data_IF_955076218704
#
_entry.id   IF_955076218704
#
_cell.length_a   1.000
_cell.length_b   1.000
_cell.length_c   1.000
_cell.angle_alpha   90.00
_cell.angle_beta   90.00
_cell.angle_gamma   90.00
#
_symmetry.space_group_name_H-M   'P 1'
#
loop_
_entity.id
_entity.type
_entity.pdbx_description
1 polymer ?
#
# COMPACT_ATOMS: atom_id res chain seq x y z
N UNK A 1 8.30 2.90 12.52
CA UNK A 1 7.40 2.46 13.73
C UNK A 1 7.48 1.12 13.65
N UNK A 2 7.46 0.55 15.28
CA UNK A 2 7.47 -0.69 15.35
C UNK A 2 5.83 -1.54 15.73
N UNK A 3 5.86 -2.14 14.62
CA UNK A 3 4.54 -2.77 14.63
C UNK A 3 3.83 -3.42 16.01
N UNK A 4 3.22 -3.44 16.59
CA UNK A 4 2.45 -3.84 17.52
C UNK A 4 2.68 -5.18 17.46
N UNK A 5 3.26 -6.03 18.18
CA UNK A 5 3.39 -7.98 18.43
C UNK A 5 1.79 -7.98 19.06
N UNK A 6 1.25 -8.95 17.69
CA UNK A 6 -0.26 -9.40 18.38
C UNK A 6 0.00 -10.38 19.32
N UNK A 7 -0.75 -9.95 20.36
CA UNK A 7 -1.27 -10.93 20.99
C UNK A 7 -1.10 -12.39 20.55
N UNK A 8 -0.68 -13.80 21.06
CA UNK A 8 -0.61 -15.45 20.22
C UNK A 8 -2.41 -15.48 21.24
N UNK A 9 -2.95 -15.25 19.89
CA UNK A 9 -4.25 -16.15 19.35
C UNK A 9 -4.09 -17.58 19.10
N UNK A 10 -4.25 -18.53 19.87
CA UNK A 10 -4.37 -20.02 19.63
C UNK A 10 -4.61 -20.51 17.99
N UNK A 11 -6.01 -20.10 17.50
CA UNK A 11 -6.05 -20.27 16.25
C UNK A 11 -5.94 -18.80 14.80
N UNK A 12 -5.51 -17.91 15.26
CA UNK A 12 -4.99 -16.83 14.47
C UNK A 12 -3.72 -17.50 14.14
N UNK A 13 -3.87 -17.51 12.29
CA UNK A 13 -2.64 -17.58 11.87
C UNK A 13 -2.96 -16.23 10.87
N UNK A 14 -1.76 -15.67 10.49
CA UNK A 14 -1.45 -14.67 9.72
C UNK A 14 -0.35 -14.63 8.52
N UNK A 15 -0.70 -14.24 7.05
CA UNK A 15 0.21 -14.52 6.07
C UNK A 15 0.59 -13.14 5.84
N UNK A 16 1.75 -12.90 5.37
CA UNK A 16 2.09 -11.46 5.45
C UNK A 16 2.19 -11.45 3.53
N UNK A 17 1.74 -10.46 2.98
CA UNK A 17 2.04 -10.18 1.82
C UNK A 17 2.92 -9.16 1.53
N UNK A 18 4.41 -9.14 0.62
CA UNK A 18 5.22 -8.53 0.51
C UNK A 18 5.98 -8.08 -0.46
N UNK A 19 5.96 -6.40 -1.04
CA UNK A 19 5.72 -6.55 -2.59
C UNK A 19 7.36 -5.97 -2.52
N UNK A 20 8.32 -7.17 -3.34
CA UNK A 20 9.81 -6.30 -3.44
C UNK A 20 10.03 -5.52 -4.83
N UNK A 21 10.00 -4.48 -4.55
CA UNK A 21 10.32 -3.43 -5.74
C UNK A 21 12.00 -3.11 -5.75
N UNK A 22 12.25 -3.40 -6.86
CA UNK A 22 13.82 -3.47 -7.67
C UNK A 22 14.01 -2.31 -8.48
N UNK A 23 14.23 -0.73 -8.13
CA UNK A 23 14.64 -0.07 -8.86
C UNK A 23 16.22 0.84 -8.60
N UNK A 24 16.72 1.02 -9.70
CA UNK A 24 17.99 2.38 -9.61
C UNK A 24 17.73 3.57 -8.36
N UNK A 25 18.10 2.94 -7.14
CA UNK A 25 17.82 3.92 -6.10
C UNK A 25 18.19 5.17 -5.97
N UNK A 26 19.06 5.45 -6.94
CA UNK A 26 19.76 7.16 -7.65
C UNK A 26 19.01 7.74 -7.69
N UNK A 27 17.74 7.69 -8.85
CA UNK A 27 16.29 7.89 -9.43
C UNK A 27 15.59 8.47 -8.29
N UNK A 28 14.96 7.64 -7.37
CA UNK A 28 14.16 7.98 -7.08
C UNK A 28 14.46 7.71 -5.34
N UNK A 29 13.59 8.65 -4.62
CA UNK A 29 13.91 8.48 -2.76
C UNK A 29 12.88 7.16 -2.27
N UNK A 30 13.68 6.84 -1.45
CA UNK A 30 12.64 4.82 -1.15
C UNK A 30 11.10 5.65 -0.07
N UNK A 31 11.39 6.41 0.58
CA UNK A 31 10.31 6.89 1.42
C UNK A 31 9.04 7.49 0.35
N UNK A 32 9.55 8.26 -0.45
CA UNK A 32 8.75 8.82 -1.69
C UNK A 32 7.80 7.22 -2.73
N UNK A 33 8.68 6.34 -3.00
CA UNK A 33 8.48 5.14 -3.51
C UNK A 33 6.86 4.32 -2.65
N UNK A 34 7.59 4.32 -1.43
CA UNK A 34 6.55 3.49 -0.37
C UNK A 34 5.49 4.83 0.16
N UNK A 35 5.53 6.22 -0.10
CA UNK A 35 4.26 6.99 -0.35
C UNK A 35 3.13 6.87 -1.40
N UNK A 36 3.89 6.66 -2.58
CA UNK A 36 3.38 6.07 -3.51
C UNK A 36 2.71 4.95 -3.69
N UNK A 37 3.11 3.78 -3.46
CA UNK A 37 2.86 2.47 -3.34
C UNK A 37 1.95 2.38 -2.25
N UNK A 38 1.70 3.36 -0.97
CA UNK A 38 0.38 3.71 -0.14
C UNK A 38 -0.76 4.56 -0.80
N UNK A 39 -0.68 5.40 -1.44
CA UNK A 39 -1.67 5.67 -2.49
C UNK A 39 -2.35 4.51 -3.41
N UNK A 40 -1.24 3.95 -4.25
CA UNK A 40 -1.22 3.49 -5.49
C UNK A 40 -2.12 1.80 -5.31
N UNK A 41 -1.34 1.43 -4.16
CA UNK A 41 -1.70 -0.10 -3.91
C UNK A 41 -2.59 0.15 -2.50
N UNK A 42 -1.99 0.67 -1.39
CA UNK A 42 -2.49 0.59 -0.08
C UNK A 42 -3.50 1.23 0.40
N UNK A 43 -4.31 2.14 -0.63
CA UNK A 43 -5.53 2.78 -0.53
C UNK A 43 -6.26 1.58 -1.49
N UNK A 44 -6.23 1.34 -2.58
CA UNK A 44 -7.38 0.03 -3.17
C UNK A 44 -7.48 -0.96 -2.00
N UNK A 45 -6.36 -1.13 -1.20
CA UNK A 45 -6.32 -2.50 -0.73
C UNK A 45 -7.38 -2.30 0.20
N UNK A 46 -7.93 -1.46 0.88
CA UNK A 46 -9.16 -1.03 1.89
C UNK A 46 -10.28 -1.75 1.11
N UNK A 47 -10.23 -1.65 -0.09
CA UNK A 47 -11.67 -2.49 -1.12
C UNK A 47 -11.28 -3.84 -0.63
N UNK A 48 -10.42 -4.25 -1.33
CA UNK A 48 -10.13 -5.74 -1.63
C UNK A 48 -9.62 -6.49 -0.69
N UNK A 49 -9.42 -6.47 0.27
CA UNK A 49 -8.88 -7.06 2.04
C UNK A 49 -10.15 -6.55 3.01
N UNK A 50 -10.90 -7.74 2.94
CA UNK A 50 -11.68 -7.42 3.92
C UNK A 50 -11.37 -7.70 5.64
N UNK A 51 -10.21 -7.71 6.08
CA UNK A 51 -10.16 -7.71 7.39
C UNK A 51 -9.53 -7.19 8.21
N UNK A 52 -10.26 -6.27 8.35
CA UNK A 52 -9.98 -5.27 9.29
C UNK A 52 -8.83 -5.50 10.97
N UNK A 53 -9.14 -6.59 11.24
CA UNK A 53 -8.37 -7.38 12.42
C UNK A 53 -6.82 -6.81 12.07
N UNK A 54 -6.60 -7.30 10.99
CA UNK A 54 -5.36 -7.24 10.11
C UNK A 54 -4.82 -5.75 10.14
N UNK A 55 -5.48 -4.68 10.10
CA UNK A 55 -4.95 -3.29 9.50
C UNK A 55 -4.80 -3.04 11.07
N UNK A 56 -5.57 -3.13 12.09
CA UNK A 56 -5.07 -2.62 13.52
C UNK A 56 -3.97 -3.40 14.45
N UNK A 57 -3.64 -4.67 13.62
CA UNK A 57 -2.24 -4.92 14.31
C UNK A 57 -1.00 -5.17 13.44
N UNK A 58 -1.06 -5.27 11.94
CA UNK A 58 -0.57 -5.19 11.04
C UNK A 58 -0.14 -4.56 9.66
N UNK A 59 0.33 -3.69 8.70
CA UNK A 59 0.42 -3.14 7.68
C UNK A 59 -0.35 -1.60 7.56
N UNK A 60 0.57 -0.93 8.70
CA UNK A 60 0.04 0.60 8.68
C UNK A 60 0.80 1.71 7.66
N UNK A 61 0.32 2.20 6.59
CA UNK A 61 0.80 3.11 5.78
C UNK A 61 2.30 3.17 6.26
N UNK A 62 2.59 3.62 5.39
CA UNK A 62 4.06 3.67 5.00
C UNK A 62 5.10 2.56 6.03
N UNK A 63 4.59 1.14 6.07
CA UNK A 63 5.22 0.17 6.55
C UNK A 63 6.22 -0.71 5.09
N UNK A 64 7.42 -0.44 5.66
CA UNK A 64 8.40 -0.76 4.89
C UNK A 64 10.03 -1.39 5.27
N UNK A 65 10.62 -2.05 4.44
CA UNK A 65 12.20 -2.55 4.96
C UNK A 65 12.89 -2.39 3.65
N UNK A 66 14.05 -1.11 4.16
CA UNK A 66 15.20 -0.63 2.97
C UNK A 66 15.45 -1.41 2.18
N UNK A 67 15.99 -1.93 1.14
CA UNK A 67 16.58 -3.23 0.62
C UNK A 67 17.64 -2.50 -0.68
N UNK A 68 19.08 -2.79 -1.18
CA UNK A 68 19.91 -2.68 -1.91
C UNK A 68 19.31 -2.35 -2.70
N UNK A 69 18.64 -2.94 -3.54
CA UNK A 69 17.92 -3.38 -4.83
C UNK A 69 16.66 -2.13 -4.54
N UNK A 70 16.12 -1.28 -3.62
CA UNK A 70 15.42 -0.80 -3.72
C UNK A 70 14.79 -0.80 -2.00
N UNK A 71 12.99 -1.04 -2.23
CA UNK A 71 12.17 -1.52 -0.74
C UNK A 71 11.72 -2.98 -0.93
N UNK A 72 11.19 -2.87 0.39
CA UNK A 72 9.90 -4.34 0.86
C UNK A 72 9.18 -3.61 0.85
N UNK A 73 7.93 -3.41 0.32
CA UNK A 73 6.81 -2.47 0.73
C UNK A 73 5.64 -3.67 1.28
N UNK A 74 5.49 -3.12 3.07
CA UNK A 74 4.67 -4.34 3.79
C UNK A 74 3.24 -4.03 4.09
N UNK A 75 2.96 -2.90 3.58
CA UNK A 75 1.22 -2.28 4.23
C UNK A 75 0.30 -3.08 3.80
N UNK A 76 0.00 -3.51 2.80
CA UNK A 76 -1.13 -4.35 2.37
C UNK A 76 -1.38 -6.05 2.48
N UNK A 77 -2.38 -6.57 2.59
CA UNK A 77 -1.85 -8.25 2.88
C UNK A 77 -2.08 -8.46 1.66
N UNK A 78 -2.10 -10.06 1.83
CA UNK A 78 -1.81 -11.06 0.79
C UNK A 78 -2.83 -10.91 -0.59
N UNK A 79 -3.92 -9.89 -0.83
CA UNK A 79 -4.99 -10.00 -1.33
C UNK A 79 -4.80 -10.69 -2.89
N UNK A 80 -4.23 -9.69 -3.47
CA UNK A 80 -3.72 -10.78 -4.61
C UNK A 80 -3.30 -11.68 -5.04
N UNK A 81 -2.90 -12.91 -4.38
CA UNK A 81 -2.85 -14.30 -4.19
C UNK A 81 -4.27 -14.80 -4.83
N UNK A 82 -5.62 -13.90 -4.59
CA UNK A 82 -6.79 -14.21 -5.23
C UNK A 82 -7.13 -14.59 -6.40
N UNK A 83 -6.25 -14.18 -7.32
CA UNK A 83 -6.34 -14.07 -8.89
C UNK A 83 -5.32 -13.42 -9.43
N UNK A 84 -4.76 -14.12 -10.53
CA UNK A 84 -4.23 -13.57 -11.78
C UNK A 84 -4.51 -12.00 -12.22
N UNK A 85 -5.46 -12.01 -12.21
CA UNK A 85 -5.83 -10.44 -12.32
C UNK A 85 -5.52 -9.60 -11.36
N UNK A 86 -5.21 -9.54 -10.10
CA UNK A 86 -4.74 -9.14 -9.00
C UNK A 86 -3.54 -8.82 -8.60
N UNK A 87 -2.59 -10.01 -8.92
CA UNK A 87 -1.25 -10.21 -9.11
C UNK A 87 -0.94 -9.45 -10.36
N UNK A 88 -1.65 -9.50 -11.55
CA UNK A 88 -1.06 -8.73 -12.73
C UNK A 88 -1.13 -6.99 -12.46
N UNK A 89 -2.62 -6.78 -11.82
CA UNK A 89 -2.51 -5.24 -11.15
C UNK A 89 -1.55 -4.22 -10.13
N UNK A 90 -1.46 -5.33 -9.13
CA UNK A 90 -0.11 -5.13 -7.98
C UNK A 90 1.34 -5.00 -8.79
N UNK A 91 1.22 -5.77 -9.25
CA UNK A 91 2.76 -5.95 -10.30
C UNK A 91 2.26 -4.28 -11.17
N UNK A 92 1.72 -3.94 -11.81
CA UNK A 92 1.38 -2.78 -12.42
C UNK A 92 1.38 -1.55 -11.74
N UNK A 93 0.76 -1.52 -10.43
CA UNK A 93 1.09 -0.48 -9.14
C UNK A 93 2.04 -0.51 -8.52
N UNK A 94 2.61 -1.34 -8.41
CA UNK A 94 4.25 -1.29 -8.09
C UNK A 94 5.38 -0.64 -8.80
N UNK A 95 4.99 -1.07 -10.45
CA UNK A 95 6.02 -0.56 -11.33
C UNK A 95 5.91 1.12 -11.46
N UNK A 96 4.30 1.20 -11.14
CA UNK A 96 3.81 2.90 -11.38
C UNK A 96 4.24 3.82 -10.48
N UNK A 97 4.90 2.95 -9.22
CA UNK A 97 4.97 3.94 -7.73
C UNK A 97 6.37 4.47 -8.01
N UNK A 98 7.47 3.65 -8.79
CA UNK A 98 8.71 4.40 -8.88
C UNK A 98 8.37 5.17 -9.76
N UNK A 99 7.77 5.57 -11.02
CA UNK A 99 7.77 6.70 -11.59
C UNK A 99 6.61 7.79 -11.30
N UNK A 100 5.93 7.76 -10.06
CA UNK A 100 4.91 8.53 -9.32
C UNK A 100 6.12 9.19 -8.26
N UNK A 101 7.01 8.38 -7.74
CA UNK A 101 8.04 8.98 -6.93
C UNK A 101 8.90 10.23 -7.31
N UNK A 102 8.86 9.92 -9.01
CA UNK A 102 9.65 11.62 -9.24
C UNK A 102 9.03 12.27 -9.75
N UNK A 103 7.60 12.08 -9.87
CA UNK A 103 6.89 13.19 -10.57
C UNK A 103 6.32 13.83 -9.23
N UNK A 104 7.21 15.28 -9.63
CA UNK A 104 7.13 16.37 -8.28
C UNK A 104 5.54 16.87 -7.85
N UNK A 105 4.57 16.76 -9.06
CA UNK A 105 3.30 17.26 -8.67
C UNK A 105 2.92 16.58 -7.90
N UNK A 106 2.74 14.71 -8.73
CA UNK A 106 2.25 13.80 -7.53
C UNK A 106 2.70 13.92 -6.11
N UNK A 107 3.85 13.59 -5.96
CA UNK A 107 4.67 14.02 -5.04
C UNK A 107 4.29 15.37 -3.86
N UNK A 108 4.29 16.23 -4.58
CA UNK A 108 2.89 17.54 -3.82
C UNK A 108 2.23 17.32 -3.32
N UNK A 109 1.02 16.50 -3.84
CA UNK A 109 -0.45 16.73 -3.79
C UNK A 109 -0.68 14.89 -2.61
N UNK A 110 0.63 14.24 -2.57
CA UNK A 110 0.87 12.75 -1.78
C UNK A 110 1.19 13.97 -0.45
N UNK A 111 2.18 14.68 -0.46
CA UNK A 111 2.81 15.42 0.90
C UNK A 111 1.52 16.30 1.51
N UNK A 112 0.46 16.83 0.50
CA UNK A 112 -0.66 17.30 0.94
C UNK A 112 -1.56 16.58 1.99
N UNK A 113 -1.55 15.43 1.34
CA UNK A 113 -2.64 14.84 1.98
C UNK A 113 -2.33 12.76 2.76
N UNK A 114 -1.31 13.15 3.23
CA UNK A 114 -0.40 12.05 3.81
C UNK A 114 -0.92 11.70 4.82
N UNK A 115 -1.66 12.81 5.66
CA UNK A 115 -2.32 12.31 7.27
C UNK A 115 -3.44 11.94 6.84
N UNK A 116 -4.19 12.14 5.45
CA UNK A 116 -5.41 11.43 5.51
C UNK A 116 -5.45 10.13 4.61
N UNK A 117 -4.11 10.01 3.98
CA UNK A 117 -4.11 8.83 3.59
C UNK A 117 -3.40 7.39 4.35
N UNK A 118 -3.17 7.88 5.50
CA UNK A 118 -2.37 6.90 6.75
C UNK A 118 -3.44 6.87 7.52
N UNK A 119 -4.48 8.11 8.07
CA UNK A 119 -5.58 7.15 8.47
C UNK A 119 -6.42 6.41 7.87
N UNK A 120 -6.92 6.44 6.42
CA UNK A 120 -7.54 6.32 5.81
C UNK A 120 -7.10 4.60 5.88
N UNK A 121 -6.02 4.41 5.45
CA UNK A 121 -5.26 3.00 5.37
C UNK A 121 -5.72 2.24 7.11
N UNK A 122 -5.31 3.53 7.68
CA UNK A 122 -5.39 2.54 8.98
C UNK A 122 -7.08 2.54 10.10
N UNK A 123 -7.54 3.14 9.20
CA UNK A 123 -8.82 2.71 9.94
C UNK A 123 -9.56 2.05 8.70
N UNK A 124 -8.99 1.73 7.52
CA UNK A 124 -9.73 1.28 6.50
C UNK A 124 -11.45 1.72 6.27
N UNK A 125 -11.19 2.84 6.18
CA UNK A 125 -12.19 4.15 5.98
C UNK A 125 -12.23 3.92 4.58
N UNK A 126 -13.39 3.59 4.13
CA UNK A 126 -13.64 3.36 2.29
C UNK A 126 -14.52 4.75 1.84
N UNK A 127 -15.18 5.79 2.70
CA UNK A 127 -15.36 6.76 2.68
C UNK A 127 -14.12 8.18 1.73
N UNK A 128 -13.40 7.99 2.95
CA UNK A 128 -11.97 8.52 2.36
C UNK A 128 -10.97 8.18 1.70
N UNK A 129 -10.99 6.87 1.58
CA UNK A 129 -10.17 6.37 0.71
C UNK A 129 -11.05 6.77 -0.79
N UNK A 130 -12.32 6.09 -0.48
CA UNK A 130 -13.09 6.90 -2.21
C UNK A 130 -12.22 8.31 -2.66
N UNK A 131 -12.57 8.69 -1.72
CA UNK A 131 -12.49 10.07 -1.95
C UNK A 131 -10.62 10.70 -2.62
N UNK A 132 -9.80 10.24 -1.82
CA UNK A 132 -8.03 10.21 -2.33
C UNK A 132 -8.11 9.60 -3.50
N UNK A 133 -8.72 8.50 -3.62
CA UNK A 133 -8.46 7.70 -5.39
C UNK A 133 -9.00 8.69 -5.70
N UNK A 134 -10.06 9.34 -5.93
CA UNK A 134 -10.55 10.34 -6.71
C UNK A 134 -9.24 11.29 -7.21
N UNK A 135 -8.99 12.01 -6.13
CA UNK A 135 -7.76 12.82 -5.86
C UNK A 135 -7.00 12.54 -6.73
N UNK A 136 -6.27 11.28 -7.08
CA UNK A 136 -5.37 10.87 -7.31
C UNK A 136 -5.50 10.52 -8.69
N UNK A 137 -6.88 9.77 -9.21
CA UNK A 137 -7.17 9.80 -10.72
C UNK A 137 -6.95 8.07 -10.42
N UNK A 138 -6.67 7.25 -9.09
CA UNK A 138 -6.59 5.58 -9.08
C UNK A 138 -7.88 4.86 -8.83
N UNK A 139 -8.11 3.91 -9.91
CA UNK A 139 -9.07 2.58 -9.86
C UNK A 139 -8.54 1.66 -8.88
N UNK A 140 -9.85 1.44 -8.04
CA UNK A 140 -9.61 0.09 -7.51
C UNK A 140 -10.31 -0.84 -8.65
N UNK A 141 -9.17 -1.84 -9.27
CA UNK A 141 -9.88 -3.20 -9.63
C UNK A 141 -10.83 -4.01 -9.47
N UNK A 142 -11.91 -4.10 -10.62
CA UNK A 142 -12.84 -4.81 -10.55
C UNK A 142 -12.97 -5.94 -10.00
N UNK A 143 -13.55 -6.79 -8.75
CA UNK A 143 -13.25 -8.34 -8.58
C UNK A 143 -14.25 -8.71 -9.08
N UNK A 144 -14.47 -9.54 -9.86
CA UNK A 144 -15.75 -10.61 -10.39
C UNK A 144 -15.94 -11.28 -8.65
N UNK A 145 -17.23 -11.01 -8.22
CA UNK A 145 -17.85 -11.40 -7.20
C UNK A 145 -17.58 -13.02 -7.44
#
# INVERSE_FOLDING_TARGET
>A
VANPRPQPSSTLRTAGGHVHIGYDTSTAVREDVVKACDILIGLPSIFLDGDIRRMQMYGSAGAYRPKEYGVEYRSPSNFWLRSEMLMRWVFQQATSAVSAATDGRFMQLALEHEGSIRSAIATADKGAGSNLLAIFGVEVPLTAA
#
